data_IF_855990145974
#
_entry.id   IF_855990145974
#
_cell.length_a   1.000
_cell.length_b   1.000
_cell.length_c   1.000
_cell.angle_alpha   90.00
_cell.angle_beta   90.00
_cell.angle_gamma   90.00
#
_symmetry.space_group_name_H-M   'P 1'
#
loop_
_entity.id
_entity.type
_entity.pdbx_description
1 polymer ?
#
# COMPACT_ATOMS: atom_id res chain seq x y z
N UNK A 1 19.50 -15.93 -27.07
CA UNK A 1 18.77 -15.11 -26.73
C UNK A 1 18.52 -14.47 -25.08
N UNK A 2 19.00 -13.54 -24.74
CA UNK A 2 18.95 -13.34 -23.26
C UNK A 2 17.79 -12.01 -23.02
N UNK A 3 16.49 -12.50 -22.94
CA UNK A 3 15.48 -11.34 -22.65
C UNK A 3 15.56 -10.28 -21.44
N UNK A 4 15.61 -9.47 -21.95
CA UNK A 4 16.01 -8.11 -20.70
C UNK A 4 15.36 -8.52 -19.30
N UNK A 5 15.44 -8.30 -18.34
CA UNK A 5 14.94 -8.80 -17.16
C UNK A 5 14.16 -8.03 -17.01
N UNK A 6 13.38 -7.00 -17.50
CA UNK A 6 12.54 -5.70 -17.16
C UNK A 6 10.72 -6.52 -17.91
N UNK A 7 11.07 -7.96 -17.89
CA UNK A 7 9.65 -8.34 -19.14
C UNK A 7 8.69 -9.39 -17.63
N UNK A 8 9.12 -8.90 -17.14
CA UNK A 8 8.54 -9.76 -15.90
C UNK A 8 7.72 -9.31 -14.54
N UNK A 9 7.05 -8.35 -15.12
CA UNK A 9 5.83 -7.53 -14.20
C UNK A 9 4.65 -8.29 -14.65
N UNK A 10 3.53 -9.46 -14.03
CA UNK A 10 2.87 -10.54 -14.37
C UNK A 10 1.82 -8.88 -14.84
N UNK A 11 1.18 -9.02 -16.10
CA UNK A 11 -0.24 -8.54 -17.17
C UNK A 11 -0.75 -8.09 -15.89
N UNK A 12 -1.45 -8.54 -14.88
CA UNK A 12 -2.14 -8.56 -13.66
C UNK A 12 -1.37 -8.21 -12.50
N UNK A 13 -0.52 -7.11 -12.87
CA UNK A 13 -0.23 -6.40 -11.28
C UNK A 13 -0.48 -5.36 -11.44
N UNK A 14 -0.25 -4.21 -10.12
CA UNK A 14 -0.26 -2.46 -9.89
C UNK A 14 0.72 -2.38 -10.90
N UNK A 15 1.97 -2.36 -11.33
CA UNK A 15 2.94 -1.53 -11.63
C UNK A 15 3.27 -1.43 -10.66
N UNK A 16 4.04 0.05 -11.50
CA UNK A 16 5.13 0.61 -10.62
C UNK A 16 4.33 0.74 -9.60
N UNK A 17 4.30 1.89 -8.20
CA UNK A 17 4.03 2.19 -6.79
C UNK A 17 4.97 3.00 -6.34
N UNK A 18 4.23 3.66 -5.14
CA UNK A 18 5.07 4.62 -4.66
C UNK A 18 4.74 4.72 -3.27
N UNK A 19 5.40 4.71 -2.48
CA UNK A 19 5.21 4.51 -0.91
C UNK A 19 5.13 6.28 -0.64
N UNK A 20 3.94 6.54 0.09
CA UNK A 20 3.51 8.02 0.87
C UNK A 20 3.46 7.73 2.20
N UNK A 21 3.38 9.34 2.87
CA UNK A 21 3.94 9.61 4.01
C UNK A 21 2.57 10.56 4.51
N UNK A 22 1.86 9.85 5.46
CA UNK A 22 0.23 11.07 5.97
C UNK A 22 1.32 11.10 7.86
N UNK A 23 1.44 12.40 7.54
CA UNK A 23 2.27 12.78 9.53
C UNK A 23 0.49 13.09 10.28
N UNK A 24 0.63 13.31 11.33
CA UNK A 24 -0.56 13.30 12.06
C UNK A 24 -0.05 13.60 14.02
N UNK A 25 -0.88 14.35 14.67
CA UNK A 25 -0.52 14.65 15.92
C UNK A 25 0.88 15.69 16.30
N UNK A 26 1.04 16.23 15.29
CA UNK A 26 2.22 17.76 15.39
C UNK A 26 1.51 18.60 16.27
N UNK A 27 1.96 20.17 15.80
CA UNK A 27 1.85 21.12 16.77
C UNK A 27 0.46 21.25 16.83
N UNK A 28 -0.26 21.14 18.01
CA UNK A 28 -1.26 21.08 18.24
C UNK A 28 -2.16 19.84 18.51
N UNK A 29 -2.08 18.86 18.27
CA UNK A 29 -2.66 17.47 18.62
C UNK A 29 -1.65 16.53 19.18
N UNK A 30 -2.34 15.43 19.89
CA UNK A 30 -1.68 14.75 20.51
C UNK A 30 -2.26 12.96 20.00
N UNK A 31 -1.36 11.95 20.01
CA UNK A 31 -1.91 10.70 19.84
C UNK A 31 -1.97 9.58 20.95
N UNK A 32 -2.64 9.42 21.74
CA UNK A 32 -2.92 8.66 23.28
C UNK A 32 -3.08 7.12 22.54
N UNK A 33 -1.53 6.42 23.38
CA UNK A 33 -1.87 4.94 23.05
C UNK A 33 -2.80 4.25 23.99
N UNK A 34 -2.89 3.17 23.71
CA UNK A 34 -3.87 2.50 24.26
C UNK A 34 -3.12 2.80 25.99
N UNK A 35 -1.94 2.37 26.46
CA UNK A 35 -1.32 2.67 27.58
C UNK A 35 -1.11 3.92 27.69
N UNK A 36 -1.87 4.71 27.65
CA UNK A 36 -1.97 6.40 28.43
C UNK A 36 -0.85 7.09 27.81
N UNK A 37 0.12 6.60 26.97
CA UNK A 37 1.37 7.37 26.98
C UNK A 37 0.95 7.87 25.54
N UNK A 38 1.91 9.14 25.01
CA UNK A 38 1.27 9.98 24.06
C UNK A 38 2.61 9.93 22.83
N UNK A 39 2.38 9.44 21.91
CA UNK A 39 3.16 9.57 20.27
C UNK A 39 2.93 10.35 19.40
N UNK A 40 4.03 11.89 19.54
CA UNK A 40 3.82 12.88 18.48
C UNK A 40 5.31 13.25 17.98
N UNK A 41 5.70 13.66 16.53
CA UNK A 41 4.04 13.45 15.39
C UNK A 41 4.05 11.88 15.29
N UNK A 42 3.23 11.59 14.81
CA UNK A 42 3.29 9.81 13.96
C UNK A 42 3.22 10.21 12.43
N UNK A 43 3.89 9.56 12.05
CA UNK A 43 4.21 9.35 10.33
C UNK A 43 4.01 8.32 10.14
N UNK A 44 2.99 8.00 9.10
CA UNK A 44 2.55 6.92 8.61
C UNK A 44 2.80 6.49 7.17
N UNK A 45 3.64 5.55 7.30
CA UNK A 45 3.83 4.85 5.89
C UNK A 45 2.78 4.50 5.03
N UNK A 46 2.78 4.57 3.89
CA UNK A 46 1.61 4.05 2.80
C UNK A 46 1.20 3.66 1.88
N UNK A 47 0.65 2.90 0.81
CA UNK A 47 0.46 2.66 -0.21
C UNK A 47 -0.91 2.16 -0.85
N UNK A 48 -1.25 3.21 -1.94
CA UNK A 48 -2.79 2.90 -2.59
C UNK A 48 -2.73 2.38 -3.70
N UNK A 49 -3.84 1.51 -4.10
CA UNK A 49 -3.71 0.39 -5.30
C UNK A 49 -4.97 0.81 -5.67
N UNK A 50 -5.30 1.00 -7.28
CA UNK A 50 -6.70 1.23 -7.87
C UNK A 50 -7.18 2.72 -7.88
N UNK A 51 -8.33 3.26 -7.64
CA UNK A 51 -9.02 4.76 -7.81
C UNK A 51 -10.07 4.17 -6.55
N UNK A 52 -10.09 5.62 -5.86
CA UNK A 52 -11.42 5.84 -4.95
C UNK A 52 -12.38 6.67 -6.04
N UNK A 53 -13.22 5.93 -5.34
CA UNK A 53 -14.71 6.66 -5.98
C UNK A 53 -15.12 7.94 -5.43
N UNK A 54 -15.83 8.48 -6.47
CA UNK A 54 -16.36 9.96 -5.92
C UNK A 54 -16.86 10.02 -4.66
N UNK A 55 -17.72 9.12 -4.48
CA UNK A 55 -18.70 8.86 -3.21
C UNK A 55 -17.69 7.94 -1.73
N UNK A 56 -16.76 7.60 -2.19
CA UNK A 56 -15.78 7.32 -1.41
C UNK A 56 -16.24 5.87 -0.82
N UNK A 57 -16.97 4.81 -1.62
CA UNK A 57 -17.96 3.71 -0.87
C UNK A 57 -16.75 2.38 -1.28
N UNK A 58 -15.57 2.55 -2.14
CA UNK A 58 -14.80 1.39 -3.11
C UNK A 58 -13.56 1.09 -1.71
N UNK A 59 -13.48 1.83 -0.79
CA UNK A 59 -11.92 1.42 -0.10
C UNK A 59 -11.66 0.12 0.47
N UNK A 60 -11.00 -0.75 0.56
CA UNK A 60 -10.38 -1.64 1.30
C UNK A 60 -9.00 -1.42 2.28
N UNK A 61 -9.60 -1.66 3.76
CA UNK A 61 -7.81 -1.59 4.08
C UNK A 61 -7.20 -2.90 4.40
N UNK A 62 -5.72 -3.23 3.64
CA UNK A 62 -4.95 -4.49 3.89
C UNK A 62 -4.37 -4.04 5.27
N UNK A 63 -4.17 -4.78 6.34
CA UNK A 63 -3.41 -4.76 7.20
C UNK A 63 -2.14 -5.82 6.86
N UNK A 64 -1.15 -5.93 7.34
CA UNK A 64 0.11 -6.64 7.03
C UNK A 64 0.02 -7.35 8.19
N UNK A 65 1.26 -8.62 8.03
CA UNK A 65 1.33 -9.69 8.69
C UNK A 65 2.54 -8.98 9.58
N UNK A 66 2.85 -9.91 10.62
CA UNK A 66 4.10 -9.23 10.94
C UNK A 66 5.53 -9.35 10.41
N UNK A 67 5.60 -10.12 9.02
CA UNK A 67 6.86 -9.61 8.60
C UNK A 67 6.69 -8.55 7.02
N UNK A 68 5.36 -8.24 7.19
CA UNK A 68 4.84 -7.49 6.09
C UNK A 68 4.84 -5.84 6.55
N UNK A 69 4.89 -5.22 5.68
CA UNK A 69 4.98 -3.52 5.35
C UNK A 69 3.51 -2.90 4.78
N UNK A 70 3.85 -1.65 3.97
CA UNK A 70 3.00 -1.23 3.21
C UNK A 70 2.69 -1.72 2.03
N UNK A 71 4.10 -2.05 1.55
CA UNK A 71 4.02 -2.51 0.08
C UNK A 71 2.96 -4.40 0.02
N UNK A 72 2.26 -3.89 -0.34
CA UNK A 72 1.53 -4.88 -0.26
C UNK A 72 1.22 -5.82 -1.93
N UNK A 73 1.55 -4.64 -3.13
CA UNK A 73 1.53 -5.08 -4.63
C UNK A 73 2.09 -4.39 -5.18
N UNK A 74 2.31 -4.61 -6.74
CA UNK A 74 3.22 -3.52 -7.39
C UNK A 74 4.79 -3.72 -7.57
N UNK A 75 5.71 -3.08 -7.64
CA UNK A 75 7.39 -2.99 -7.49
C UNK A 75 7.38 -1.23 -7.63
N UNK A 76 8.66 -0.95 -6.52
CA UNK A 76 9.06 0.26 -6.65
C UNK A 76 9.92 0.38 -7.81
N UNK A 77 9.56 1.71 -8.38
CA UNK A 77 10.57 2.37 -9.30
C UNK A 77 12.51 1.37 -9.38
N UNK A 78 12.63 0.72 -10.26
CA UNK A 78 14.15 0.09 -10.65
C UNK A 78 14.41 -0.77 -9.60
N UNK A 79 13.28 -1.31 -8.86
CA UNK A 79 13.28 -2.54 -7.88
C UNK A 79 12.59 -3.67 -8.94
N UNK A 80 13.01 -4.95 -8.35
CA UNK A 80 12.05 -6.09 -9.32
C UNK A 80 11.18 -6.83 -8.55
N UNK A 81 11.29 -6.39 -6.34
CA UNK A 81 10.80 -7.31 -6.05
C UNK A 81 9.41 -6.79 -5.97
N UNK A 82 8.18 -7.77 -5.92
CA UNK A 82 6.92 -7.34 -5.92
C UNK A 82 6.63 -7.22 -4.52
N UNK A 83 5.53 -6.35 -4.13
CA UNK A 83 4.68 -6.35 -2.74
C UNK A 83 3.95 -7.82 -2.45
N UNK A 84 4.56 -7.98 -0.58
CA UNK A 84 4.41 -9.41 0.03
C UNK A 84 2.65 -9.90 -0.40
N UNK A 85 1.88 -9.63 -0.98
CA UNK A 85 0.75 -10.23 -1.39
C UNK A 85 0.30 -9.56 -2.91
N UNK A 86 1.11 -9.46 -4.07
CA UNK A 86 1.05 -9.14 -5.08
C UNK A 86 -0.02 -10.09 -5.72
N UNK A 87 0.16 -11.19 -5.82
CA UNK A 87 -0.88 -12.43 -6.34
C UNK A 87 -2.71 -11.91 -5.85
N UNK A 88 -2.54 -11.64 -4.77
CA UNK A 88 -4.20 -11.59 -4.26
C UNK A 88 -5.04 -10.00 -5.01
N UNK A 89 -3.82 -9.03 -5.17
CA UNK A 89 -4.17 -7.64 -5.35
C UNK A 89 -3.48 -7.19 -6.83
N UNK A 90 -4.89 -6.71 -7.65
CA UNK A 90 -4.58 -6.20 -8.70
C UNK A 90 -5.79 -6.29 -9.83
N UNK A 91 -5.64 -6.10 -11.08
CA UNK A 91 -6.64 -5.92 -12.05
C UNK A 91 -7.04 -7.26 -12.14
N UNK A 92 -8.37 -7.55 -11.95
CA UNK A 92 -9.33 -8.93 -12.14
C UNK A 92 -8.37 -9.85 -11.12
N UNK A 93 -7.94 -9.70 -9.58
CA UNK A 93 -7.44 -10.44 -9.01
C UNK A 93 -8.31 -10.29 -7.89
N UNK A 94 -8.28 -11.00 -6.72
CA UNK A 94 -9.10 -11.23 -5.23
C UNK A 94 -9.21 -10.15 -4.81
N UNK A 95 -8.50 -8.91 -4.27
CA UNK A 95 -8.55 -7.45 -4.07
C UNK A 95 -8.52 -6.71 -5.43
N UNK A 96 -9.64 -6.68 -6.35
CA UNK A 96 -9.53 -6.30 -7.53
C UNK A 96 -9.57 -5.20 -7.69
N UNK A 97 -8.34 -4.40 -8.25
CA UNK A 97 -8.25 -2.93 -8.33
C UNK A 97 -8.55 -1.83 -9.07
N UNK A 98 -9.49 -2.68 -10.55
CA UNK A 98 -10.47 -1.97 -11.58
C UNK A 98 -11.82 -1.92 -10.82
N UNK A 99 -12.14 -2.29 -9.59
CA UNK A 99 -13.34 -1.78 -8.81
C UNK A 99 -12.97 -1.36 -7.62
N UNK A 100 -12.07 -1.87 -6.50
CA UNK A 100 -11.79 -1.12 -5.55
C UNK A 100 -10.50 -0.23 -5.14
N UNK A 101 -9.98 0.78 -4.21
CA UNK A 101 -9.25 1.10 -3.84
C UNK A 101 -8.57 0.90 -3.00
N UNK A 102 -7.48 -0.29 -2.69
CA UNK A 102 -6.95 -0.79 -2.08
C UNK A 102 -5.97 0.33 -1.26
N UNK A 103 -5.77 -0.17 0.16
CA UNK A 103 -4.81 0.90 1.06
C UNK A 103 -4.21 -0.09 1.61
N UNK A 104 -2.46 0.06 1.90
CA UNK A 104 -1.85 -0.48 3.18
C UNK A 104 -1.35 0.12 3.90
N UNK A 105 -1.01 0.28 5.23
CA UNK A 105 -0.18 1.13 5.38
C UNK A 105 0.80 0.57 6.85
N UNK A 106 2.10 0.91 6.88
CA UNK A 106 3.18 0.11 7.74
C UNK A 106 2.51 0.49 9.62
N UNK A 107 2.77 -0.83 10.66
CA UNK A 107 2.72 -0.37 11.72
C UNK A 107 3.96 0.23 12.11
#
# INVERSE_FOLDING_TARGET
MNKTKTEKIHKSSVGVVETKYFTFAGTGGEFKLENGKTLVPITLAYETYGSLSKDKSNAILILHALSGDAHAAGIHAGLNDTGWWDEMIGPDKAFDTNKYFIICSNV
#
